data_IF_647480353848
#
_entry.id   IF_647480353848
#
_cell.length_a   1.000
_cell.length_b   1.000
_cell.length_c   1.000
_cell.angle_alpha   90.00
_cell.angle_beta   90.00
_cell.angle_gamma   90.00
#
_symmetry.space_group_name_H-M   'P 1'
#
loop_
_entity.id
_entity.type
_entity.pdbx_description
1 polymer ?
#
# COMPACT_ATOMS: atom_id res chain seq x y z
N UNK A 1 12.42 20.82 48.44
CA UNK A 1 12.59 21.48 47.02
C UNK A 1 12.50 20.28 46.09
N UNK A 2 11.06 19.86 45.55
CA UNK A 2 10.92 18.87 44.31
C UNK A 2 10.83 19.65 42.84
N UNK A 3 12.56 19.67 42.08
CA UNK A 3 11.97 19.72 40.37
C UNK A 3 11.83 18.83 40.30
N UNK A 4 10.52 19.18 39.23
CA UNK A 4 9.98 18.09 38.39
C UNK A 4 11.06 18.23 37.38
N UNK A 5 11.43 16.73 36.92
CA UNK A 5 12.24 16.53 35.76
C UNK A 5 11.03 15.72 34.49
N UNK A 6 10.55 16.86 33.98
CA UNK A 6 9.40 16.50 32.79
C UNK A 6 9.97 14.97 32.23
N UNK A 7 9.21 14.13 32.16
CA UNK A 7 8.83 12.81 31.37
C UNK A 7 9.30 13.02 29.54
N UNK A 8 10.50 13.55 29.11
CA UNK A 8 10.79 13.75 27.74
C UNK A 8 10.39 12.18 27.15
N UNK A 9 9.30 12.18 26.65
CA UNK A 9 8.94 11.28 25.69
C UNK A 9 9.49 12.02 24.39
N UNK A 10 10.37 10.25 23.75
CA UNK A 10 11.15 10.01 22.75
C UNK A 10 10.17 10.71 21.47
N UNK A 11 10.48 11.92 21.01
CA UNK A 11 9.47 12.46 19.79
C UNK A 11 10.19 10.98 18.86
N UNK A 12 8.65 10.43 18.28
CA UNK A 12 8.89 9.52 17.04
C UNK A 12 9.71 8.39 16.74
N UNK A 13 9.82 7.50 17.21
CA UNK A 13 10.00 6.55 16.31
C UNK A 13 8.97 5.54 15.81
N UNK A 14 7.94 6.17 15.18
CA UNK A 14 7.04 5.59 14.07
C UNK A 14 7.70 4.78 13.58
N UNK A 15 7.53 3.19 13.16
CA UNK A 15 8.61 2.56 12.53
C UNK A 15 7.84 2.35 11.33
N UNK A 16 7.51 3.21 10.28
CA UNK A 16 6.97 3.52 9.17
C UNK A 16 8.07 3.45 8.50
N UNK A 17 8.18 2.92 7.10
CA UNK A 17 8.90 2.73 5.99
C UNK A 17 9.45 4.59 5.63
N UNK A 18 11.13 4.77 6.02
CA UNK A 18 11.82 6.41 5.32
C UNK A 18 12.28 6.27 4.26
N UNK A 19 12.34 5.00 2.98
CA UNK A 19 12.80 4.92 2.39
C UNK A 19 11.68 5.20 1.24
N UNK A 20 11.97 6.12 0.17
CA UNK A 20 11.50 6.84 -0.99
C UNK A 20 10.96 5.87 -1.91
N UNK A 21 9.94 5.61 -2.81
CA UNK A 21 9.91 4.92 -3.48
C UNK A 21 9.86 5.35 -4.76
N UNK A 22 11.33 5.10 -5.32
CA UNK A 22 11.29 5.40 -7.11
C UNK A 22 10.28 4.96 -7.97
N UNK A 23 9.88 3.16 -7.74
CA UNK A 23 9.16 2.87 -9.05
C UNK A 23 8.13 2.43 -8.20
N UNK A 24 6.78 2.19 -8.46
CA UNK A 24 5.49 1.21 -7.56
C UNK A 24 5.10 1.03 -9.18
N UNK A 25 4.61 -0.47 -8.82
CA UNK A 25 4.09 -1.14 -10.03
C UNK A 25 2.48 -1.86 -9.33
N UNK A 26 1.61 -1.92 -9.40
CA UNK A 26 0.67 -2.93 -8.87
C UNK A 26 -0.18 -3.60 -10.32
N UNK A 27 -0.60 -4.91 -10.00
CA UNK A 27 -0.87 -5.46 -10.89
C UNK A 27 -2.30 -6.78 -10.33
N UNK A 28 -3.33 -7.12 -10.49
CA UNK A 28 -4.33 -7.98 -10.02
C UNK A 28 -3.93 -9.06 -10.97
N UNK A 29 -4.38 -10.44 -10.47
CA UNK A 29 -4.78 -11.62 -11.29
C UNK A 29 -5.62 -12.52 -9.99
N UNK A 30 -6.80 -12.06 -11.13
CA UNK A 30 -8.22 -12.52 -10.61
C UNK A 30 -8.49 -12.20 -8.87
N UNK A 31 -7.96 -12.64 -7.82
CA UNK A 31 -8.00 -11.90 -6.53
C UNK A 31 -7.00 -11.78 -5.59
N UNK A 32 -5.83 -12.07 -6.57
CA UNK A 32 -4.63 -11.78 -5.90
C UNK A 32 -3.81 -10.27 -6.42
N UNK A 33 -3.78 -9.36 -5.27
CA UNK A 33 -2.79 -8.51 -6.20
C UNK A 33 -1.21 -8.51 -5.26
N UNK A 34 -0.64 -8.04 -6.71
CA UNK A 34 0.82 -7.69 -6.53
C UNK A 34 1.10 -6.41 -6.81
N UNK A 35 2.12 -6.06 -5.62
CA UNK A 35 2.42 -4.71 -5.64
C UNK A 35 4.03 -4.63 -6.01
N UNK A 36 4.97 -4.51 -6.67
CA UNK A 36 6.33 -4.11 -6.68
C UNK A 36 6.62 -2.75 -6.45
N UNK A 37 7.66 -2.56 -5.41
CA UNK A 37 7.96 -1.31 -4.86
C UNK A 37 9.73 -1.44 -5.46
N UNK A 38 10.08 -0.24 -5.69
CA UNK A 38 11.23 -0.34 -5.77
C UNK A 38 11.51 0.97 -5.10
N UNK A 39 12.61 1.04 -3.88
CA UNK A 39 12.83 1.61 -3.08
C UNK A 39 14.27 2.36 -3.33
N UNK A 40 14.46 3.75 -3.15
CA UNK A 40 15.74 4.40 -3.07
C UNK A 40 17.16 3.89 -2.79
N UNK A 41 16.94 2.92 -1.66
CA UNK A 41 18.46 1.75 -1.17
C UNK A 41 18.14 0.90 -2.31
N UNK A 42 18.30 1.11 -3.45
CA UNK A 42 17.99 -0.23 -4.84
C UNK A 42 17.42 -1.97 -3.96
N UNK A 43 16.50 -1.61 -3.11
CA UNK A 43 15.74 -2.53 -2.31
C UNK A 43 14.41 -2.86 -3.20
N UNK A 44 14.48 -3.85 -4.08
CA UNK A 44 13.32 -4.45 -4.71
C UNK A 44 12.04 -5.27 -3.24
N UNK A 45 11.01 -4.98 -3.70
CA UNK A 45 10.25 -5.47 -3.02
C UNK A 45 9.22 -5.71 -3.74
N UNK A 46 8.56 -7.40 -3.42
CA UNK A 46 7.08 -7.54 -4.02
C UNK A 46 6.45 -8.39 -3.02
N UNK A 47 5.06 -7.42 -2.70
CA UNK A 47 4.42 -7.76 -1.93
C UNK A 47 2.84 -8.53 -2.67
N UNK A 48 2.22 -9.19 -2.31
CA UNK A 48 1.28 -10.48 -2.97
C UNK A 48 0.25 -10.57 -1.63
N UNK A 49 -1.11 -10.04 -2.25
CA UNK A 49 -2.01 -9.93 -0.93
C UNK A 49 -3.16 -10.58 -1.61
N UNK A 50 -3.80 -11.24 -1.16
CA UNK A 50 -5.37 -11.69 -1.61
C UNK A 50 -6.07 -10.71 -1.36
N UNK A 51 -7.00 -9.85 -2.25
CA UNK A 51 -8.18 -9.10 -2.04
C UNK A 51 -9.41 -9.24 -2.81
N UNK A 52 -10.18 -9.15 -1.23
CA UNK A 52 -11.97 -9.46 -1.49
C UNK A 52 -12.76 -7.99 -1.97
N UNK A 53 -14.24 -8.50 -1.89
CA UNK A 53 -14.88 -7.50 -2.78
C UNK A 53 -14.95 -6.58 -1.86
N UNK A 54 -14.57 -6.47 -0.21
CA UNK A 54 -14.63 -5.47 0.89
C UNK A 54 -13.44 -4.49 0.81
N UNK A 55 -12.33 -5.09 0.08
CA UNK A 55 -11.27 -4.12 -0.15
C UNK A 55 -11.26 -3.34 -0.91
N UNK A 56 -10.43 -2.12 -0.47
CA UNK A 56 -10.49 -1.14 -0.78
C UNK A 56 -9.15 -0.40 -0.60
N UNK A 57 -8.70 0.22 -1.75
CA UNK A 57 -7.26 1.32 -1.91
C UNK A 57 -7.33 1.52 -0.65
N UNK A 58 -7.58 2.39 -0.20
CA UNK A 58 -7.59 3.26 1.16
C UNK A 58 -7.25 1.96 1.97
N UNK A 59 -7.81 0.95 2.89
CA UNK A 59 -7.48 -0.04 3.67
C UNK A 59 -6.23 -0.32 2.95
N UNK A 60 -5.80 -1.12 2.18
CA UNK A 60 -5.13 -1.96 2.01
C UNK A 60 -3.42 -0.93 2.25
N UNK A 61 -3.69 0.55 1.72
CA UNK A 61 -2.65 1.40 1.91
C UNK A 61 -1.97 1.51 3.60
N UNK A 62 -3.55 1.93 3.92
CA UNK A 62 -3.50 2.06 6.06
C UNK A 62 -2.21 0.74 6.11
N UNK A 63 -2.93 -0.35 5.48
CA UNK A 63 -2.13 -1.72 6.24
C UNK A 63 -0.29 -1.55 5.44
N UNK A 64 -0.31 -1.45 4.49
CA UNK A 64 0.93 -1.44 3.74
C UNK A 64 1.67 -0.09 4.55
N UNK A 65 1.38 1.22 4.92
CA UNK A 65 2.13 1.92 6.19
C UNK A 65 2.20 1.42 7.31
N UNK A 66 1.13 1.22 7.85
CA UNK A 66 1.37 0.88 9.32
C UNK A 66 2.34 -0.86 9.70
N UNK A 67 2.12 -1.87 8.02
CA UNK A 67 3.29 -2.58 8.33
C UNK A 67 4.75 -1.95 8.24
N UNK A 68 5.05 -0.89 7.84
CA UNK A 68 6.42 -0.80 7.07
C UNK A 68 6.78 -0.66 5.95
N UNK A 69 5.53 -1.12 5.25
CA UNK A 69 6.00 -1.73 3.81
C UNK A 69 6.72 0.00 2.72
N UNK A 70 5.46 0.69 2.67
CA UNK A 70 5.56 1.90 1.98
C UNK A 70 5.55 3.08 3.22
N UNK A 71 6.03 4.54 2.78
CA UNK A 71 6.38 5.79 3.73
C UNK A 71 4.85 6.16 3.53
N UNK A 72 4.40 6.93 4.52
CA UNK A 72 3.17 8.36 4.56
C UNK A 72 3.27 9.19 3.85
N UNK A 73 4.37 9.32 2.86
CA UNK A 73 4.55 10.36 2.28
C UNK A 73 4.18 9.85 0.59
N UNK A 74 4.33 8.30 0.64
CA UNK A 74 3.96 7.52 -0.81
C UNK A 74 2.48 6.93 -0.94
N UNK A 75 1.61 7.29 0.82
CA UNK A 75 0.71 6.33 0.63
C UNK A 75 -0.70 7.09 -0.11
N UNK A 76 -0.68 8.38 -0.35
CA UNK A 76 -1.75 9.17 -1.33
C UNK A 76 -1.53 8.58 -2.60
N UNK A 77 -0.16 8.69 -3.38
CA UNK A 77 0.28 8.23 -4.36
C UNK A 77 0.22 6.66 -4.72
N UNK A 78 -0.13 5.37 -3.72
CA UNK A 78 -0.45 4.16 -3.97
C UNK A 78 -1.94 3.93 -3.67
N UNK A 79 -2.26 5.05 -2.81
CA UNK A 79 -4.25 5.07 -2.90
C UNK A 79 -4.53 5.19 -4.38
N UNK A 80 -4.32 6.46 -4.97
CA UNK A 80 -4.30 6.68 -6.54
C UNK A 80 -4.15 5.40 -7.03
N UNK A 81 -3.22 4.84 -7.38
CA UNK A 81 -2.70 3.98 -8.34
C UNK A 81 -3.41 2.86 -7.91
N UNK A 82 -3.71 2.11 -6.88
CA UNK A 82 -4.44 0.68 -6.15
C UNK A 82 -6.03 1.03 -6.77
N UNK A 83 -6.30 2.25 -6.32
CA UNK A 83 -8.21 2.82 -6.89
C UNK A 83 -8.14 2.39 -8.70
N UNK A 84 -7.09 2.71 -9.22
CA UNK A 84 -7.27 2.91 -10.68
C UNK A 84 -7.05 0.72 -11.38
N UNK A 85 -6.03 0.25 -10.32
CA UNK A 85 -5.99 -1.20 -11.17
C UNK A 85 -7.20 -2.45 -10.55
N UNK A 86 -7.65 -1.64 -8.97
CA UNK A 86 -8.79 -2.09 -8.39
C UNK A 86 -10.51 -2.27 -9.43
N UNK A 87 -10.63 -0.82 -9.77
CA UNK A 87 -11.44 -0.33 -10.87
C UNK A 87 -11.58 -1.25 -12.39
N UNK A 88 -10.31 -1.13 -12.57
CA UNK A 88 -9.71 -2.17 -14.23
C UNK A 88 -9.95 -3.57 -14.49
N UNK A 89 -9.39 -4.12 -12.46
CA UNK A 89 -9.58 -5.17 -12.66
C UNK A 89 -11.39 -5.90 -12.86
N UNK A 90 -11.78 -4.76 -12.01
CA UNK A 90 -13.19 -5.05 -11.82
C UNK A 90 -14.10 -5.04 -13.19
N UNK A 91 -13.56 -3.82 -14.12
CA UNK A 91 -14.17 -3.88 -15.19
C UNK A 91 -13.80 -5.14 -16.31
N UNK A 92 -12.79 -5.92 -16.41
CA UNK A 92 -12.38 -6.94 -17.11
C UNK A 92 -12.75 -7.74 -16.64
N UNK A 93 -13.22 -8.07 -15.06
CA UNK A 93 -14.03 -9.35 -15.27
C UNK A 93 -15.59 -9.43 -15.63
N UNK A 94 -16.09 -7.92 -15.66
CA UNK A 94 -17.18 -8.15 -16.28
C UNK A 94 -17.33 -8.31 -17.67
N UNK A 95 -16.20 -7.87 -19.10
CA UNK A 95 -16.22 -8.38 -20.13
C UNK A 95 -15.97 -9.63 -20.22
N UNK A 96 -15.04 -10.80 -19.72
CA UNK A 96 -15.26 -11.82 -20.08
C UNK A 96 -16.35 -12.39 -19.28
N UNK A 97 -17.53 -12.35 -19.48
CA UNK A 97 -18.97 -13.09 -18.76
C UNK A 97 -20.31 -12.64 -19.73
N UNK A 98 -19.64 -11.73 -20.98
CA UNK A 98 -20.41 -11.47 -22.28
C UNK A 98 -19.88 -12.27 -23.37
N UNK A 99 -19.38 -13.08 -23.66
CA UNK A 99 -19.29 -14.29 -24.54
C UNK A 99 -20.59 -14.94 -24.66
N UNK A 100 -21.06 -14.35 -25.89
CA UNK A 100 -22.46 -15.29 -26.28
C UNK A 100 -21.99 -16.37 -27.11
N UNK A 101 -22.86 -17.59 -26.60
CA UNK A 101 -23.04 -18.85 -26.62
C UNK A 101 -21.74 -20.03 -27.40
#
# INVERSE_FOLDING_TARGET
MGHGGALSMPAGVGGGETRLILRMHASIDGNSLQVLLQLDDHMNRQLTTEIGEQDTAENLVIELVQHGFISETDSQKMCSMLTEVLEESRNTKQHRLNSPT
#
